data_IF_138972454200
#
_entry.id   IF_138972454200
#
_cell.length_a   1.000
_cell.length_b   1.000
_cell.length_c   1.000
_cell.angle_alpha   90.00
_cell.angle_beta   90.00
_cell.angle_gamma   90.00
#
_symmetry.space_group_name_H-M   'P 1'
#
loop_
_entity.id
_entity.type
_entity.pdbx_description
1 polymer ?
#
# COMPACT_ATOMS: atom_id res chain seq x y z
N UNK A 1 -35.65 -19.81 19.85
CA UNK A 1 -34.24 -18.65 20.64
C UNK A 1 -33.53 -18.28 20.02
N UNK A 2 -33.93 -16.47 19.66
CA UNK A 2 -34.06 -15.38 18.98
C UNK A 2 -32.86 -14.78 18.93
N UNK A 3 -32.11 -15.07 18.24
CA UNK A 3 -30.60 -13.90 19.01
C UNK A 3 -30.76 -12.80 17.49
N UNK A 4 -30.57 -11.79 17.31
CA UNK A 4 -30.32 -10.42 17.01
C UNK A 4 -29.05 -10.46 17.24
N UNK A 5 -28.02 -10.50 15.60
CA UNK A 5 -26.76 -9.76 15.89
C UNK A 5 -26.61 -8.43 15.51
N UNK A 6 -26.16 -7.62 16.50
CA UNK A 6 -25.79 -6.10 15.38
C UNK A 6 -24.71 -5.74 15.25
N UNK A 7 -24.17 -6.32 14.03
CA UNK A 7 -22.94 -5.86 13.57
C UNK A 7 -23.00 -3.81 13.54
N UNK A 8 -21.96 -3.60 14.26
CA UNK A 8 -21.51 -2.04 13.77
C UNK A 8 -20.32 -2.34 12.81
N UNK A 9 -21.30 -1.59 12.06
CA UNK A 9 -20.31 -1.29 10.24
C UNK A 9 -18.93 -0.20 10.66
N UNK A 10 -18.11 -0.70 10.58
CA UNK A 10 -16.46 0.65 10.83
C UNK A 10 -16.15 0.69 9.07
N UNK A 11 -16.50 1.85 8.58
CA UNK A 11 -16.26 1.77 6.96
C UNK A 11 -14.58 2.29 6.91
N UNK A 12 -14.33 1.69 6.62
CA UNK A 12 -12.52 1.86 5.81
C UNK A 12 -13.03 2.66 4.90
N UNK A 13 -13.10 3.92 4.71
CA UNK A 13 -13.09 4.07 3.35
C UNK A 13 -11.42 4.53 2.83
N UNK A 14 -11.12 3.73 1.83
CA UNK A 14 -10.05 3.96 1.19
C UNK A 14 -10.27 2.96 -0.43
N UNK A 15 -11.05 4.08 -1.39
CA UNK A 15 -11.26 3.68 -2.94
C UNK A 15 -10.65 5.02 -3.55
N UNK A 16 -9.81 4.97 -4.15
CA UNK A 16 -9.38 5.82 -5.16
C UNK A 16 -10.27 5.82 -6.25
N UNK A 17 -11.16 6.01 -6.65
CA UNK A 17 -11.76 6.22 -8.12
C UNK A 17 -11.23 6.42 -9.24
N UNK A 18 -10.67 5.85 -10.19
CA UNK A 18 -10.45 6.39 -11.47
C UNK A 18 -11.59 6.48 -12.27
N UNK A 19 -11.77 7.83 -12.94
CA UNK A 19 -12.73 7.57 -14.16
C UNK A 19 -12.62 9.21 -14.67
N UNK A 20 -11.98 9.47 -15.93
CA UNK A 20 -11.93 10.39 -16.42
C UNK A 20 -13.09 10.74 -17.41
N UNK A 21 -13.98 11.82 -17.21
CA UNK A 21 -14.43 12.60 -17.74
C UNK A 21 -15.27 13.47 -17.49
N UNK A 22 -15.84 14.81 -17.87
CA UNK A 22 -16.64 15.92 -17.38
C UNK A 22 -17.87 15.47 -17.87
N UNK A 23 -18.89 16.08 -16.93
CA UNK A 23 -20.10 16.73 -16.87
C UNK A 23 -21.48 16.33 -16.12
N UNK A 24 -21.70 16.79 -15.09
CA UNK A 24 -22.74 16.71 -14.01
C UNK A 24 -23.92 18.30 -13.92
N UNK A 25 -24.90 18.34 -13.65
CA UNK A 25 -25.33 19.20 -13.79
C UNK A 25 -25.98 18.78 -12.16
N UNK A 26 -26.24 20.17 -11.43
CA UNK A 26 -26.86 20.29 -10.27
C UNK A 26 -27.60 19.40 -9.69
N UNK A 27 -27.88 18.16 -8.38
CA UNK A 27 -28.81 19.22 -7.59
C UNK A 27 -28.79 18.10 -6.47
N UNK A 28 -29.21 18.86 -5.12
CA UNK A 28 -29.40 18.20 -3.67
C UNK A 28 -28.23 18.52 -2.78
N UNK A 29 -28.12 19.47 -1.79
CA UNK A 29 -28.05 19.59 -0.45
C UNK A 29 -29.65 19.79 0.40
N UNK A 30 -29.51 19.43 1.73
CA UNK A 30 -29.02 20.81 2.58
C UNK A 30 -28.91 19.64 3.94
N UNK A 31 -27.71 19.75 4.87
CA UNK A 31 -28.50 20.45 6.03
C UNK A 31 -26.79 20.78 6.50
N UNK A 32 -26.89 21.92 7.16
CA UNK A 32 -25.77 22.79 7.94
C UNK A 32 -26.52 22.90 9.53
N UNK A 33 -25.98 22.80 10.53
CA UNK A 33 -26.00 23.81 12.21
C UNK A 33 -24.91 24.38 11.84
N UNK A 34 -25.63 25.79 13.10
CA UNK A 34 -24.77 26.97 12.98
C UNK A 34 -23.75 27.33 14.57
N UNK A 35 -22.83 27.68 14.88
CA UNK A 35 -23.05 28.42 15.84
C UNK A 35 -21.58 29.49 16.09
N UNK A 36 -22.51 30.94 16.01
CA UNK A 36 -21.97 32.17 16.75
C UNK A 36 -20.54 32.31 16.48
N UNK A 37 -20.50 33.60 15.56
CA UNK A 37 -19.39 35.10 15.83
C UNK A 37 -19.90 36.21 16.22
N UNK A 38 -19.11 36.49 16.98
CA UNK A 38 -19.47 38.43 17.45
C UNK A 38 -18.92 39.43 16.45
N UNK A 39 -19.71 40.93 16.78
CA UNK A 39 -19.42 41.48 15.72
C UNK A 39 -18.09 42.70 16.30
N UNK A 40 -17.91 43.41 15.13
CA UNK A 40 -17.82 44.99 14.90
C UNK A 40 -16.39 45.34 14.51
N UNK A 41 -15.95 45.94 13.36
CA UNK A 41 -15.40 47.37 12.55
C UNK A 41 -14.07 47.82 13.44
N UNK A 42 -13.46 48.91 11.98
CA UNK A 42 -13.61 48.95 10.82
C UNK A 42 -11.88 49.06 10.03
N UNK A 43 -12.36 49.10 8.77
CA UNK A 43 -11.68 49.66 7.73
C UNK A 43 -10.32 50.70 7.98
N UNK A 44 -9.18 49.77 7.17
CA UNK A 44 -7.71 50.60 7.05
C UNK A 44 -7.66 50.69 6.11
N UNK A 45 -7.11 51.15 4.81
CA UNK A 45 -6.04 51.94 4.04
C UNK A 45 -5.49 51.11 3.58
N UNK A 46 -5.24 50.84 1.71
CA UNK A 46 -4.10 50.10 1.22
C UNK A 46 -3.28 50.72 1.16
N UNK A 47 -1.46 50.19 1.98
CA UNK A 47 -0.89 50.36 1.83
C UNK A 47 -0.08 49.39 0.07
N UNK A 48 0.91 50.36 -0.51
CA UNK A 48 1.40 50.27 -1.40
C UNK A 48 2.90 49.35 -0.90
N UNK A 49 2.69 47.61 -1.49
CA UNK A 49 3.92 47.02 -1.02
C UNK A 49 5.42 47.64 -1.57
N UNK A 50 6.74 47.95 -1.20
CA UNK A 50 7.61 48.30 -1.77
C UNK A 50 8.48 47.19 -2.20
N UNK A 51 8.75 46.83 -3.36
CA UNK A 51 9.64 45.60 -3.90
C UNK A 51 10.77 45.91 -3.48
N UNK A 52 11.67 45.14 -2.92
CA UNK A 52 13.19 45.01 -2.33
C UNK A 52 13.67 43.97 -3.62
N UNK A 53 14.63 44.57 -4.26
CA UNK A 53 15.49 43.52 -5.34
C UNK A 53 16.49 42.77 -4.17
N UNK A 54 16.85 41.81 -4.51
CA UNK A 54 17.68 41.42 -3.49
C UNK A 54 19.37 41.64 -3.79
N UNK A 55 20.21 42.08 -2.98
CA UNK A 55 21.46 42.84 -2.79
C UNK A 55 22.17 41.26 -3.02
N UNK A 56 23.16 40.81 -4.12
CA UNK A 56 24.12 40.00 -4.10
C UNK A 56 25.18 40.37 -3.27
N UNK A 57 25.56 39.37 -2.38
CA UNK A 57 26.80 39.32 -1.62
C UNK A 57 27.71 38.40 -2.37
N UNK A 58 28.46 38.72 -2.77
CA UNK A 58 29.64 37.93 -3.12
C UNK A 58 30.85 38.27 -2.25
N UNK A 59 30.84 37.56 -0.77
CA UNK A 59 32.06 37.07 -0.30
C UNK A 59 33.34 36.02 -0.52
N UNK A 60 34.58 37.15 -1.64
CA UNK A 60 35.32 36.40 -1.50
C UNK A 60 36.10 36.35 -0.59
N UNK A 61 36.20 34.75 -0.13
CA UNK A 61 37.07 34.42 1.20
C UNK A 61 38.61 33.78 0.20
N UNK A 62 39.25 34.51 0.57
CA UNK A 62 40.85 33.64 0.65
C UNK A 62 41.39 32.29 0.77
N UNK A 63 41.81 31.43 0.44
CA UNK A 63 42.54 30.26 0.08
C UNK A 63 42.31 29.46 1.21
N UNK A 64 41.56 28.67 1.40
CA UNK A 64 41.25 27.19 1.68
C UNK A 64 40.47 26.24 1.10
N UNK A 65 39.74 27.00 -0.02
CA UNK A 65 38.92 25.75 -0.51
C UNK A 65 39.61 24.57 -1.18
N UNK A 66 40.69 24.97 -2.22
CA UNK A 66 40.68 23.72 -2.91
C UNK A 66 40.91 22.13 -2.86
N UNK A 67 40.86 21.91 -1.24
CA UNK A 67 40.32 20.04 -0.94
C UNK A 67 39.23 20.35 -0.05
N UNK A 68 38.75 21.22 -0.20
CA UNK A 68 37.07 21.37 0.58
C UNK A 68 36.16 20.58 -0.88
N UNK A 69 35.89 21.19 -1.99
CA UNK A 69 36.03 21.20 -3.21
C UNK A 69 35.28 20.33 -3.95
N UNK A 70 36.80 19.05 -4.06
CA UNK A 70 36.83 17.67 -4.27
C UNK A 70 36.51 16.88 -3.65
N UNK A 71 36.30 16.74 -2.52
CA UNK A 71 36.04 15.90 -1.18
C UNK A 71 34.44 16.10 -1.86
N UNK A 72 33.83 17.45 -1.34
CA UNK A 72 32.68 17.38 -1.69
C UNK A 72 32.14 16.98 -2.79
N UNK A 73 32.27 17.32 -3.86
CA UNK A 73 31.95 16.53 -5.14
C UNK A 73 32.23 15.10 -4.96
N UNK A 74 33.09 14.15 -4.48
CA UNK A 74 33.10 12.94 -4.22
C UNK A 74 31.62 12.28 -3.30
N UNK A 75 31.64 13.07 -2.38
CA UNK A 75 30.05 12.73 -1.52
C UNK A 75 29.00 12.75 -2.38
N UNK A 76 29.28 13.54 -3.12
CA UNK A 76 27.55 14.00 -4.34
C UNK A 76 28.11 12.85 -5.28
N UNK A 77 29.16 12.09 -5.79
CA UNK A 77 28.79 10.94 -6.63
C UNK A 77 28.69 9.79 -5.60
N UNK A 78 29.13 9.53 -4.70
CA UNK A 78 28.54 8.63 -3.96
C UNK A 78 26.97 8.29 -3.25
N UNK A 79 26.62 9.73 -3.18
CA UNK A 79 25.46 9.90 -2.44
C UNK A 79 24.81 9.60 -4.32
N UNK A 80 24.83 9.97 -5.27
CA UNK A 80 24.61 9.29 -6.55
C UNK A 80 24.01 8.00 -6.80
N UNK A 81 25.68 7.28 -5.92
CA UNK A 81 25.96 6.22 -6.65
C UNK A 81 24.70 4.87 -6.13
N UNK A 82 24.65 5.18 -4.68
CA UNK A 82 23.75 4.83 -3.26
C UNK A 82 22.30 4.96 -4.08
N UNK A 83 21.67 5.88 -4.38
CA UNK A 83 20.83 6.21 -4.70
C UNK A 83 19.94 5.58 -6.05
N UNK A 84 20.96 5.76 -6.89
CA UNK A 84 21.03 4.67 -8.36
C UNK A 84 20.76 3.57 -7.86
N UNK A 85 21.70 2.69 -7.13
CA UNK A 85 21.30 1.30 -6.77
C UNK A 85 20.08 0.70 -6.03
N UNK A 86 19.07 2.09 -4.95
CA UNK A 86 18.13 1.54 -4.16
C UNK A 86 17.09 2.26 -5.08
N UNK A 87 17.23 3.13 -6.59
CA UNK A 87 16.46 3.08 -7.48
C UNK A 87 15.75 1.84 -8.31
N UNK A 88 17.09 1.03 -8.65
CA UNK A 88 17.29 -0.25 -9.02
C UNK A 88 16.46 -1.79 -8.44
N UNK A 89 17.07 -1.63 -7.20
CA UNK A 89 16.77 -2.45 -6.10
C UNK A 89 14.54 -2.25 -6.49
N UNK A 90 14.43 -0.92 -5.93
CA UNK A 90 12.53 -0.75 -5.70
C UNK A 90 12.27 -1.32 -7.45
N UNK A 91 12.83 -1.32 -8.22
CA UNK A 91 12.22 -1.31 -9.91
C UNK A 91 11.76 -2.87 -9.69
N UNK A 92 12.99 -3.79 -8.93
CA UNK A 92 13.24 -5.14 -9.38
C UNK A 92 12.16 -5.31 -8.56
N UNK A 93 11.67 -4.46 -7.13
CA UNK A 93 10.82 -5.40 -6.06
C UNK A 93 9.40 -4.66 -7.12
N UNK A 94 8.88 -3.87 -7.63
CA UNK A 94 8.01 -3.64 -8.43
C UNK A 94 7.87 -4.69 -9.38
N UNK A 95 8.68 -5.12 -10.28
CA UNK A 95 8.40 -6.31 -10.85
C UNK A 95 7.42 -7.35 -10.83
N UNK A 96 8.47 -7.76 -9.76
CA UNK A 96 7.41 -8.86 -8.81
C UNK A 96 6.29 -8.89 -8.31
N UNK A 97 5.96 -7.25 -7.19
CA UNK A 97 4.86 -7.02 -7.25
C UNK A 97 3.94 -7.09 -7.87
N UNK A 98 4.10 -6.60 -9.21
CA UNK A 98 3.28 -6.82 -10.41
C UNK A 98 2.87 -8.03 -10.78
N UNK A 99 3.52 -8.99 -10.90
CA UNK A 99 3.39 -10.66 -10.98
C UNK A 99 2.27 -11.13 -9.78
N UNK A 100 2.77 -10.39 -8.58
CA UNK A 100 2.37 -10.84 -7.44
C UNK A 100 0.57 -10.52 -7.65
N UNK A 101 0.21 -9.22 -8.01
CA UNK A 101 -1.08 -8.13 -8.08
C UNK A 101 -2.06 -9.01 -9.47
N UNK A 102 -1.10 -9.63 -10.45
CA UNK A 102 -1.37 -10.35 -11.68
C UNK A 102 -2.29 -11.68 -11.01
N UNK A 103 -1.17 -12.53 -10.43
CA UNK A 103 -1.78 -13.82 -10.39
C UNK A 103 -2.97 -13.70 -9.11
N UNK A 104 -3.07 -12.56 -7.99
CA UNK A 104 -3.56 -12.41 -7.23
C UNK A 104 -5.47 -11.78 -7.86
N UNK A 105 -5.11 -11.20 -9.18
CA UNK A 105 -6.32 -11.05 -10.12
C UNK A 105 -6.91 -12.51 -10.69
N UNK A 106 -6.55 -13.11 -10.99
CA UNK A 106 -6.32 -14.84 -11.16
C UNK A 106 -7.50 -15.31 -9.87
N UNK A 107 -6.58 -15.64 -9.06
CA UNK A 107 -7.35 -15.95 -7.43
C UNK A 107 -8.40 -15.39 -7.46
N UNK A 108 -8.88 -13.95 -7.40
CA UNK A 108 -9.77 -12.93 -7.25
C UNK A 108 -11.01 -13.64 -7.77
N UNK A 109 -10.92 -13.45 -9.40
CA UNK A 109 -11.77 -13.53 -10.62
C UNK A 109 -12.45 -15.15 -10.12
N UNK A 110 -11.58 -15.55 -9.47
CA UNK A 110 -12.17 -17.58 -9.46
C UNK A 110 -13.32 -17.95 -8.54
N UNK A 111 -12.59 -16.77 -7.42
CA UNK A 111 -13.33 -16.66 -6.23
C UNK A 111 -14.33 -15.91 -6.06
N UNK A 112 -14.81 -15.22 -6.93
CA UNK A 112 -16.33 -14.33 -7.42
C UNK A 112 -17.15 -15.64 -7.98
N UNK A 113 -16.98 -16.72 -8.61
CA UNK A 113 -17.83 -17.79 -8.76
C UNK A 113 -18.93 -18.17 -7.61
N UNK A 114 -18.11 -18.04 -6.55
CA UNK A 114 -18.96 -18.77 -5.53
C UNK A 114 -20.26 -17.83 -5.30
N UNK A 115 -20.71 -16.79 -5.96
CA UNK A 115 -21.78 -16.08 -5.62
C UNK A 115 -22.75 -16.75 -7.05
N UNK A 116 -22.10 -17.41 -7.81
CA UNK A 116 -23.20 -17.99 -9.01
C UNK A 116 -23.62 -19.64 -8.63
N UNK A 117 -24.16 -19.75 -7.67
CA UNK A 117 -24.12 -21.16 -6.83
C UNK A 117 -23.51 -22.55 -7.05
N UNK A 118 -21.95 -22.09 -7.75
CA UNK A 118 -21.04 -23.44 -7.72
C UNK A 118 -20.81 -24.06 -6.66
N UNK A 119 -20.73 -25.53 -6.72
CA UNK A 119 -20.09 -25.92 -5.56
C UNK A 119 -18.43 -25.55 -5.23
N UNK A 120 -18.40 -25.18 -4.23
CA UNK A 120 -16.78 -24.79 -3.51
C UNK A 120 -15.72 -25.51 -4.25
N UNK A 121 -15.80 -26.98 -4.30
CA UNK A 121 -14.19 -27.58 -4.94
C UNK A 121 -14.10 -27.21 -6.77
N UNK A 122 -15.20 -26.70 -6.80
CA UNK A 122 -14.73 -26.23 -8.50
C UNK A 122 -14.61 -24.76 -8.43
N UNK A 123 -14.74 -23.99 -7.30
CA UNK A 123 -14.34 -22.88 -7.32
C UNK A 123 -12.94 -22.63 -7.09
N UNK A 124 -12.65 -23.71 -6.02
CA UNK A 124 -11.43 -23.34 -5.31
C UNK A 124 -10.13 -24.21 -6.60
N UNK A 125 -10.00 -25.15 -7.41
CA UNK A 125 -9.23 -25.75 -8.11
C UNK A 125 -8.58 -24.61 -8.75
N UNK A 126 -8.51 -23.56 -9.36
CA UNK A 126 -7.54 -22.46 -10.08
C UNK A 126 -7.48 -22.04 -9.08
N UNK A 127 -7.95 -21.74 -7.92
CA UNK A 127 -7.18 -20.93 -7.01
C UNK A 127 -6.10 -21.45 -6.45
N UNK A 128 -6.29 -22.91 -6.06
CA UNK A 128 -5.30 -23.68 -5.62
C UNK A 128 -4.00 -23.77 -6.14
N UNK A 129 -4.44 -23.84 -7.68
CA UNK A 129 -3.32 -23.90 -8.54
C UNK A 129 -2.35 -22.86 -8.12
N UNK A 130 -2.81 -21.57 -7.71
CA UNK A 130 -1.69 -20.22 -8.30
C UNK A 130 -1.27 -20.45 -6.92
N UNK A 131 -1.67 -20.90 -5.88
CA UNK A 131 -0.62 -20.84 -4.18
C UNK A 131 1.11 -21.25 -4.57
N UNK A 132 0.96 -22.23 -5.91
CA UNK A 132 2.42 -22.17 -5.90
C UNK A 132 3.03 -21.19 -6.54
N UNK A 133 2.64 -20.36 -7.10
CA UNK A 133 2.85 -19.52 -8.23
C UNK A 133 2.92 -18.37 -7.44
N UNK A 134 2.02 -17.91 -6.39
CA UNK A 134 2.17 -16.81 -4.96
C UNK A 134 3.90 -17.36 -4.48
N UNK A 135 3.75 -18.53 -4.03
CA UNK A 135 5.06 -18.94 -2.78
C UNK A 135 6.68 -18.95 -3.85
N UNK A 136 6.66 -19.12 -5.16
CA UNK A 136 7.85 -18.65 -5.46
C UNK A 136 7.70 -17.47 -6.41
N UNK A 137 6.66 -16.38 -6.23
CA UNK A 137 7.11 -15.19 -6.09
C UNK A 137 7.33 -14.41 -5.20
N UNK A 138 7.03 -14.63 -4.16
CA UNK A 138 7.32 -13.74 -2.46
C UNK A 138 8.92 -15.00 -2.09
N UNK A 139 9.21 -15.73 -2.76
CA UNK A 139 10.52 -16.16 -2.35
C UNK A 139 11.60 -15.75 -3.12
N UNK A 140 11.28 -15.24 -4.54
CA UNK A 140 11.97 -14.23 -5.19
C UNK A 140 11.72 -12.63 -4.93
N UNK A 141 10.97 -12.36 -4.55
CA UNK A 141 10.29 -11.24 -3.67
C UNK A 141 11.87 -10.94 -2.45
N UNK A 142 11.64 -12.27 -1.66
CA UNK A 142 12.42 -12.58 -0.59
C UNK A 142 13.93 -12.11 -1.14
N UNK A 143 14.43 -12.55 -2.03
CA UNK A 143 16.16 -12.89 -2.41
C UNK A 143 16.37 -11.54 -2.84
N UNK A 144 15.35 -10.88 -3.42
CA UNK A 144 15.86 -9.28 -4.07
C UNK A 144 15.97 -7.94 -2.43
N UNK A 145 14.74 -8.73 -1.66
CA UNK A 145 15.28 -7.76 -0.08
C UNK A 145 15.97 -8.05 -0.08
N UNK A 146 17.00 -9.16 0.45
CA UNK A 146 17.82 -10.09 1.04
C UNK A 146 19.50 -9.68 0.53
N UNK A 147 19.14 -9.19 -0.83
CA UNK A 147 20.54 -8.30 -1.39
C UNK A 147 21.18 -7.23 -0.36
N UNK A 148 20.49 -6.20 -0.06
CA UNK A 148 20.06 -5.61 1.20
C UNK A 148 20.00 -5.29 2.50
N UNK A 149 20.84 -5.91 3.02
CA UNK A 149 20.44 -6.95 4.86
C UNK A 149 20.13 -5.61 5.35
N UNK A 150 19.10 -5.81 6.77
CA UNK A 150 18.42 -4.69 7.21
C UNK A 150 17.56 -3.89 6.47
N UNK A 151 17.20 -3.70 5.83
CA UNK A 151 16.39 -2.50 4.85
C UNK A 151 15.13 -3.26 4.50
N UNK A 152 14.62 -4.72 4.76
CA UNK A 152 13.59 -4.85 4.79
C UNK A 152 12.04 -3.91 5.06
N UNK A 153 11.96 -2.90 6.29
CA UNK A 153 11.11 -1.82 6.33
C UNK A 153 11.24 -0.78 5.47
N UNK A 154 12.41 -0.52 5.28
CA UNK A 154 12.71 0.30 4.47
C UNK A 154 12.34 0.52 2.76
N UNK A 155 11.14 -0.85 2.69
CA UNK A 155 10.82 -1.63 1.07
C UNK A 155 9.72 -2.12 1.37
N UNK A 156 9.45 -2.20 2.33
CA UNK A 156 7.85 -2.95 3.03
C UNK A 156 6.93 -2.07 2.27
N UNK A 157 6.86 -1.27 2.26
CA UNK A 157 5.64 -0.40 1.70
C UNK A 157 5.36 -0.82 0.15
N UNK A 158 6.17 -1.10 -0.34
CA UNK A 158 6.13 -1.43 -1.99
C UNK A 158 5.67 -2.68 -2.31
N UNK A 159 5.25 -3.95 -1.53
CA UNK A 159 4.38 -4.69 -1.30
C UNK A 159 3.37 -5.36 -0.43
N UNK A 160 3.34 -3.95 0.55
CA UNK A 160 2.64 -4.21 1.59
C UNK A 160 0.58 -4.61 1.48
N UNK A 161 0.71 -3.78 0.81
CA UNK A 161 -0.74 -3.95 0.27
C UNK A 161 -1.49 -5.21 -0.54
N UNK A 162 -0.59 -5.77 -1.43
CA UNK A 162 -0.72 -6.84 -2.14
C UNK A 162 -0.45 -8.00 -1.39
N UNK A 163 0.61 -7.96 -0.18
CA UNK A 163 0.15 -8.73 0.98
C UNK A 163 -0.61 -9.05 1.42
N UNK A 164 -1.25 -7.65 1.74
CA UNK A 164 -2.54 -7.98 2.59
C UNK A 164 -3.65 -8.69 1.63
N UNK A 165 -3.55 -8.31 0.37
CA UNK A 165 -4.46 -8.64 -0.44
C UNK A 165 -4.45 -10.06 -0.29
N UNK A 166 -3.37 -10.84 -0.67
CA UNK A 166 -2.82 -12.10 -0.78
C UNK A 166 -3.42 -12.64 0.16
N UNK A 167 -3.13 -12.45 1.41
CA UNK A 167 -3.43 -12.93 2.94
C UNK A 167 -4.95 -13.30 2.92
N UNK A 168 -5.63 -11.86 2.34
CA UNK A 168 -7.57 -11.92 2.78
C UNK A 168 -8.11 -12.82 1.52
N UNK A 169 -7.62 -13.53 0.40
CA UNK A 169 -7.78 -14.31 -0.44
C UNK A 169 -7.81 -16.10 0.03
N UNK A 170 -6.09 -15.70 0.51
CA UNK A 170 -5.58 -17.17 1.17
C UNK A 170 -6.71 -17.70 2.24
N UNK A 171 -7.09 -16.53 3.23
CA UNK A 171 -8.05 -16.42 4.47
C UNK A 171 -9.47 -16.94 4.23
N UNK A 172 -10.15 -16.26 2.85
CA UNK A 172 -11.24 -16.78 2.02
C UNK A 172 -11.05 -17.88 1.46
N UNK A 173 -10.37 -18.55 1.17
CA UNK A 173 -10.06 -19.91 0.23
C UNK A 173 -9.93 -20.84 1.35
N UNK A 174 -9.46 -20.60 2.96
CA UNK A 174 -9.24 -21.94 3.55
C UNK A 174 -10.70 -21.55 4.51
N UNK A 175 -11.28 -20.51 4.19
CA UNK A 175 -12.63 -20.85 5.01
C UNK A 175 -13.83 -21.44 4.05
N UNK A 176 -13.90 -20.89 2.84
CA UNK A 176 -14.63 -22.60 1.82
C UNK A 176 -14.21 -23.50 1.79
N UNK A 177 -12.99 -24.32 2.48
CA UNK A 177 -12.58 -25.35 2.40
C UNK A 177 -12.61 -26.17 3.77
N UNK A 178 -12.56 -25.65 4.70
CA UNK A 178 -12.38 -25.54 6.34
C UNK A 178 -13.56 -25.14 7.06
N UNK A 179 -14.16 -23.92 7.14
CA UNK A 179 -15.04 -23.25 7.79
C UNK A 179 -14.21 -22.48 8.91
N UNK A 180 -13.13 -22.63 8.82
CA UNK A 180 -12.21 -21.68 10.05
C UNK A 180 -11.54 -20.85 9.21
N UNK A 181 -10.72 -19.90 10.20
CA UNK A 181 -10.04 -18.61 10.21
C UNK A 181 -8.98 -19.16 10.24
N UNK A 182 -7.97 -18.98 9.02
CA UNK A 182 -6.84 -19.06 8.59
C UNK A 182 -5.60 -18.40 9.70
N UNK A 183 -4.42 -19.64 10.01
CA UNK A 183 -3.67 -19.00 11.48
C UNK A 183 -2.36 -18.48 10.37
N UNK A 184 -2.13 -17.74 11.47
CA UNK A 184 -0.62 -16.79 10.83
C UNK A 184 0.52 -17.54 10.02
N UNK A 185 0.80 -18.49 11.32
CA UNK A 185 1.76 -19.90 10.73
C UNK A 185 1.09 -20.42 9.65
N UNK A 186 -0.15 -20.87 8.97
CA UNK A 186 -0.66 -21.67 8.02
C UNK A 186 -0.58 -20.57 6.58
N UNK A 187 -1.00 -19.30 7.15
CA UNK A 187 -0.92 -18.36 6.05
C UNK A 187 0.95 -17.92 5.40
N UNK A 188 1.74 -17.89 6.12
CA UNK A 188 3.54 -18.16 6.01
C UNK A 188 3.60 -19.49 5.01
N UNK A 189 3.06 -20.27 5.65
CA UNK A 189 3.32 -21.98 5.17
C UNK A 189 3.09 -22.07 3.53
N UNK A 190 1.49 -21.13 3.15
CA UNK A 190 0.83 -21.38 1.81
C UNK A 190 1.83 -20.45 0.96
N UNK A 191 2.46 -19.59 1.42
CA UNK A 191 3.74 -18.07 0.78
C UNK A 191 4.93 -18.84 1.13
N UNK A 192 5.45 -20.19 1.70
CA UNK A 192 6.69 -20.20 1.82
C UNK A 192 7.37 -19.41 2.68
N UNK A 193 6.85 -18.86 3.91
CA UNK A 193 7.57 -17.86 4.70
C UNK A 193 8.07 -18.31 5.79
N UNK A 194 8.10 -19.50 5.93
CA UNK A 194 8.31 -20.45 7.11
C UNK A 194 9.55 -20.27 8.12
N UNK A 195 10.47 -20.69 7.24
CA UNK A 195 12.22 -20.77 7.19
C UNK A 195 12.95 -19.18 6.32
N UNK A 196 12.18 -18.21 6.34
CA UNK A 196 12.65 -17.31 5.72
C UNK A 196 12.78 -15.74 6.49
N UNK A 197 13.98 -15.45 6.41
CA UNK A 197 14.56 -14.30 6.89
C UNK A 197 13.65 -13.11 6.72
N UNK A 198 12.97 -13.47 5.01
CA UNK A 198 11.84 -12.61 4.44
C UNK A 198 10.43 -13.44 5.61
N UNK A 199 10.04 -12.50 6.12
CA UNK A 199 8.82 -12.48 6.93
C UNK A 199 7.46 -12.27 6.71
N UNK A 200 6.22 -12.90 7.14
CA UNK A 200 4.99 -12.42 6.72
C UNK A 200 4.78 -11.86 7.99
N UNK A 201 4.29 -10.06 7.67
CA UNK A 201 4.10 -9.44 9.33
C UNK A 201 2.83 -9.12 9.88
N UNK A 202 2.92 -9.50 10.78
CA UNK A 202 1.89 -9.38 11.51
C UNK A 202 0.48 -9.00 11.74
N UNK A 203 0.74 -7.50 10.83
CA UNK A 203 -0.16 -6.24 10.80
C UNK A 203 -0.55 -6.69 9.64
N UNK A 204 -0.02 -7.11 8.45
CA UNK A 204 -0.38 -7.08 7.12
C UNK A 204 -1.22 -8.64 6.88
N UNK A 205 -0.90 -9.50 7.76
CA UNK A 205 -2.05 -10.73 7.86
C UNK A 205 -3.22 -10.40 8.90
N UNK A 206 -3.25 -9.53 9.97
CA UNK A 206 -4.66 -9.02 10.56
C UNK A 206 -5.45 -8.27 9.78
N UNK A 207 -4.73 -7.48 8.60
CA UNK A 207 -5.23 -6.29 7.98
C UNK A 207 -6.47 -7.32 6.91
N UNK A 208 -5.30 -7.94 6.44
CA UNK A 208 -6.09 -9.22 5.02
C UNK A 208 -6.97 -9.60 5.59
N UNK A 209 -7.20 -10.12 6.60
CA UNK A 209 -8.47 -10.94 7.57
C UNK A 209 -9.48 -10.16 7.59
N UNK A 210 -8.99 -9.18 8.22
CA UNK A 210 -10.00 -8.17 8.90
C UNK A 210 -10.98 -7.75 7.72
N UNK A 211 -10.18 -7.10 6.80
CA UNK A 211 -10.77 -5.56 5.70
C UNK A 211 -11.78 -6.39 4.43
N UNK A 212 -11.30 -7.93 3.77
CA UNK A 212 -11.59 -8.05 2.84
C UNK A 212 -12.43 -9.46 3.00
N UNK A 213 -12.71 -10.22 4.22
CA UNK A 213 -13.59 -11.52 4.69
C UNK A 213 -14.85 -10.66 4.24
N UNK A 214 -15.08 -9.65 5.12
CA UNK A 214 -16.65 -8.93 4.69
C UNK A 214 -16.75 -8.47 4.01
N UNK A 215 -16.10 -8.18 2.95
CA UNK A 215 -16.73 -7.92 1.53
C UNK A 215 -17.26 -9.22 0.89
N UNK A 216 -16.65 -10.83 1.16
CA UNK A 216 -17.01 -11.71 0.39
C UNK A 216 -18.58 -12.26 0.91
N UNK A 217 -18.27 -12.18 2.26
CA UNK A 217 -19.41 -12.58 3.37
C UNK A 217 -20.66 -11.62 2.80
N UNK A 218 -20.83 -10.79 2.57
CA UNK A 218 -22.08 -9.56 2.47
C UNK A 218 -22.59 -9.82 1.20
N UNK A 219 -21.18 -10.29 0.06
CA UNK A 219 -22.17 -10.21 -1.27
C UNK A 219 -22.96 -11.93 -1.32
#
# INVERSE_FOLDING_TARGET
MNMKSAFRNVYCTLFRSLNPNPNLPSNFLPRRLTLLIPPSAPSIRAQTFRSLSPTHSSASMPGGEAHAAPLLEKQFEDFRAQLKESGTLRERIRTVVMEIESTTRLIHSSLLLVHQSRSTPEVLEKPLAQIGVLKELYNRLAKIVLESPGQYYRYHGDWKTETQTVVSLLAFMHWLETGALLLHTEAKEKLGLNDSEFGLDVEDYLVGECCKISLYMIA
#
